data_IF_658458938609
#
_entry.id   IF_658458938609
#
_cell.length_a   1.000
_cell.length_b   1.000
_cell.length_c   1.000
_cell.angle_alpha   90.00
_cell.angle_beta   90.00
_cell.angle_gamma   90.00
#
_symmetry.space_group_name_H-M   'P 1'
#
loop_
_entity.id
_entity.type
_entity.pdbx_description
1 polymer ?
#
# COMPACT_ATOMS: atom_id res chain seq x y z
N UNK A 1 3.29 12.51 2.62
CA UNK A 1 3.65 11.44 2.60
C UNK A 1 5.05 11.22 3.16
N UNK A 2 5.72 10.56 3.92
CA UNK A 2 7.33 10.22 3.76
C UNK A 2 7.30 10.02 2.46
N UNK A 3 8.84 10.35 2.15
CA UNK A 3 9.43 9.56 0.54
C UNK A 3 9.86 8.48 1.11
N UNK A 4 10.62 7.76 -0.02
CA UNK A 4 11.37 6.90 0.29
C UNK A 4 12.22 6.93 0.75
N UNK A 5 13.29 7.54 0.67
CA UNK A 5 14.69 7.77 1.47
C UNK A 5 14.44 8.20 2.45
N UNK A 6 13.43 8.79 3.08
CA UNK A 6 13.17 9.27 4.47
C UNK A 6 12.94 7.32 5.22
N UNK A 7 11.93 7.01 4.82
CA UNK A 7 11.60 5.77 5.46
C UNK A 7 12.42 4.74 5.70
N UNK A 8 13.49 4.43 4.14
CA UNK A 8 14.67 3.97 4.12
C UNK A 8 15.51 3.85 5.41
N UNK A 9 15.70 5.24 5.53
CA UNK A 9 16.36 5.80 7.29
C UNK A 9 16.33 5.48 8.39
N UNK A 10 14.67 5.72 8.13
CA UNK A 10 13.63 5.14 9.76
C UNK A 10 13.94 3.75 9.73
N UNK A 11 13.82 2.77 8.50
CA UNK A 11 13.94 1.07 8.66
C UNK A 11 15.22 1.36 9.10
N UNK A 12 16.44 1.52 8.67
CA UNK A 12 17.82 1.18 9.39
C UNK A 12 17.83 1.36 10.66
N UNK A 13 17.47 2.71 11.24
CA UNK A 13 17.29 3.02 12.11
C UNK A 13 16.63 1.98 13.24
N UNK A 14 15.22 1.74 12.95
CA UNK A 14 14.28 0.48 13.94
C UNK A 14 15.43 -0.42 13.44
N UNK A 15 16.05 -1.19 12.92
CA UNK A 15 16.50 -2.59 12.11
C UNK A 15 17.68 -2.52 13.66
N UNK A 16 18.17 -1.80 14.30
CA UNK A 16 18.89 -1.40 15.35
C UNK A 16 18.00 -2.21 16.58
N UNK A 17 17.06 -2.18 16.78
CA UNK A 17 16.17 -2.79 17.58
C UNK A 17 15.89 -1.98 18.65
N UNK A 18 16.44 -0.59 18.46
CA UNK A 18 15.96 0.31 19.63
C UNK A 18 14.45 1.12 19.83
N UNK A 19 14.04 0.65 20.94
CA UNK A 19 12.76 1.17 20.68
C UNK A 19 12.15 2.06 20.14
N UNK A 20 12.44 3.48 20.71
CA UNK A 20 12.59 5.08 19.99
C UNK A 20 12.74 5.00 18.51
N UNK A 21 13.28 4.23 18.02
CA UNK A 21 13.49 3.75 16.34
C UNK A 21 12.41 2.99 15.52
N UNK A 22 12.15 1.97 16.59
CA UNK A 22 11.14 1.47 15.94
C UNK A 22 9.96 2.09 16.10
N UNK A 23 9.24 2.88 17.17
CA UNK A 23 8.30 3.76 17.59
C UNK A 23 8.48 5.27 16.47
N UNK A 24 9.12 5.39 15.90
CA UNK A 24 9.49 6.68 14.64
C UNK A 24 9.21 6.08 13.37
N UNK A 25 10.07 4.90 13.08
CA UNK A 25 9.18 4.07 11.83
C UNK A 25 7.88 3.92 11.91
N UNK A 26 7.07 3.06 12.80
CA UNK A 26 5.90 2.64 12.90
C UNK A 26 4.70 4.55 12.87
N UNK A 27 5.29 5.72 13.78
CA UNK A 27 4.64 6.41 13.40
C UNK A 27 4.83 7.40 11.87
N UNK A 28 5.97 6.89 11.16
CA UNK A 28 5.97 7.44 10.13
C UNK A 28 5.16 6.57 9.09
N UNK A 29 4.82 4.72 8.99
CA UNK A 29 3.97 3.91 8.73
C UNK A 29 2.86 3.91 8.75
N UNK A 30 2.44 4.25 10.08
CA UNK A 30 1.00 3.98 10.00
C UNK A 30 -0.35 4.17 9.61
N UNK A 31 0.26 5.49 9.10
CA UNK A 31 -0.85 6.38 8.29
C UNK A 31 -1.06 5.69 6.58
N UNK A 32 0.37 5.04 6.68
CA UNK A 32 0.43 4.24 5.24
C UNK A 32 -0.44 2.97 5.02
N UNK A 33 -0.57 2.56 6.29
CA UNK A 33 -1.28 1.16 6.45
C UNK A 33 -2.14 0.99 6.53
N UNK A 34 -3.03 1.84 6.94
CA UNK A 34 -4.56 1.65 7.32
C UNK A 34 -4.87 2.24 5.85
N UNK A 35 -4.34 3.32 5.19
CA UNK A 35 -4.89 3.93 3.69
C UNK A 35 -4.73 2.58 3.17
N UNK A 36 -3.73 2.03 2.77
CA UNK A 36 -3.76 1.22 1.90
C UNK A 36 -5.01 0.10 2.07
N UNK A 37 -4.73 -0.65 3.23
CA UNK A 37 -5.71 -1.77 3.96
C UNK A 37 -7.55 -1.06 3.99
N UNK A 38 -7.75 0.20 4.00
CA UNK A 38 -9.42 0.15 3.65
C UNK A 38 -9.02 0.72 2.03
N UNK A 39 -8.90 1.25 1.69
CA UNK A 39 -8.93 1.40 -0.08
C UNK A 39 -8.74 -0.24 -0.61
N UNK A 40 -8.01 -0.75 -0.32
CA UNK A 40 -7.93 -2.29 -0.46
C UNK A 40 -9.12 -3.20 -0.46
N UNK A 41 -9.84 -3.33 0.61
CA UNK A 41 -10.69 -3.79 0.97
C UNK A 41 -12.37 -3.36 1.04
N UNK A 42 -12.10 -2.13 0.33
CA UNK A 42 -13.42 -1.14 0.04
C UNK A 42 -14.23 -1.41 0.81
N UNK A 43 -15.60 -0.57 0.77
CA UNK A 43 -16.24 0.07 1.66
C UNK A 43 -17.53 -1.62 1.34
N UNK A 44 -16.99 -2.39 2.27
CA UNK A 44 -18.38 -2.75 2.82
C UNK A 44 -19.16 -2.79 4.23
N UNK A 45 -20.14 -3.36 4.80
CA UNK A 45 -20.38 -3.24 6.36
C UNK A 45 -19.03 -3.16 7.48
N UNK A 46 -18.63 -3.87 7.56
CA UNK A 46 -17.73 -3.91 9.05
C UNK A 46 -16.27 -3.90 8.54
N UNK A 47 -16.08 -2.95 6.71
CA UNK A 47 -14.80 -2.78 6.44
C UNK A 47 -13.87 -1.97 7.07
N UNK A 48 -14.14 -1.05 7.72
CA UNK A 48 -13.44 -0.03 8.28
C UNK A 48 -12.70 -1.46 9.50
N UNK A 49 -13.33 -2.16 10.20
CA UNK A 49 -13.06 -2.50 11.30
C UNK A 49 -11.95 -3.43 10.89
N UNK A 50 -12.28 -4.32 9.82
CA UNK A 50 -11.49 -5.23 9.25
C UNK A 50 -10.22 -4.73 9.00
N UNK A 51 -10.28 -3.46 8.07
CA UNK A 51 -9.04 -2.76 7.44
C UNK A 51 -8.18 -2.56 8.83
N UNK A 52 -8.32 -1.94 9.83
CA UNK A 52 -8.12 -1.72 10.77
C UNK A 52 -7.60 -2.81 11.47
N UNK A 53 -8.02 -3.60 11.57
CA UNK A 53 -7.33 -5.44 12.02
C UNK A 53 -6.41 -5.52 11.26
N UNK A 54 -6.50 -6.01 10.00
CA UNK A 54 -5.10 -5.80 8.81
C UNK A 54 -3.85 -4.93 8.28
N UNK A 55 -4.88 -3.52 9.39
CA UNK A 55 -3.50 -2.68 9.37
C UNK A 55 -2.57 -3.04 10.84
N UNK A 56 -3.26 -3.18 11.62
CA UNK A 56 -2.77 -3.69 12.81
C UNK A 56 -1.83 -4.66 12.50
N UNK A 57 -2.04 -5.64 12.30
CA UNK A 57 -1.57 -7.04 11.56
C UNK A 57 -0.27 -6.81 10.91
N UNK A 58 -0.23 -5.79 9.18
CA UNK A 58 0.48 -5.38 8.69
C UNK A 58 2.04 -4.53 9.43
N UNK A 59 1.29 -4.20 10.66
CA UNK A 59 2.33 -3.44 11.61
C UNK A 59 3.44 -3.92 12.07
N UNK A 60 2.17 -5.77 13.10
CA UNK A 60 3.04 -6.79 13.58
C UNK A 60 3.89 -7.33 12.48
N UNK A 61 3.27 -7.46 11.45
CA UNK A 61 4.19 -8.34 10.43
C UNK A 61 5.71 -7.76 9.97
N UNK A 62 5.22 -6.16 9.84
CA UNK A 62 6.43 -5.00 9.76
C UNK A 62 7.49 -4.91 10.63
N UNK A 63 7.01 -4.66 12.03
CA UNK A 63 7.90 -4.93 13.24
C UNK A 63 8.74 -6.26 13.00
N UNK A 64 8.44 -7.55 12.94
CA UNK A 64 8.85 -9.03 12.95
C UNK A 64 9.92 -8.71 11.77
N UNK A 65 9.90 -8.10 10.61
CA UNK A 65 10.85 -8.27 9.49
C UNK A 65 11.74 -6.92 9.66
N UNK A 66 11.46 -6.31 10.39
CA UNK A 66 12.46 -4.92 10.70
C UNK A 66 14.14 -5.34 11.07
N UNK A 67 13.80 -6.44 11.95
CA UNK A 67 15.54 -6.87 12.33
C UNK A 67 16.16 -7.44 11.31
N UNK A 68 15.57 -8.08 10.17
CA UNK A 68 16.11 -8.73 9.24
C UNK A 68 16.42 -7.57 7.58
N UNK A 69 16.21 -6.18 8.13
CA UNK A 69 16.45 -5.69 7.12
C UNK A 69 17.60 -4.78 7.06
N UNK A 70 18.75 -5.28 5.60
CA UNK A 70 19.70 -5.01 5.60
C UNK A 70 19.95 -3.85 4.66
N UNK A 71 19.20 -3.42 4.41
CA UNK A 71 19.08 -2.25 3.15
C UNK A 71 18.37 -2.76 1.87
N UNK A 72 18.17 -1.32 0.99
CA UNK A 72 17.94 -1.24 -0.13
C UNK A 72 16.54 -0.49 0.45
N UNK A 73 14.97 -0.64 -0.74
CA UNK A 73 14.20 0.41 -0.60
C UNK A 73 12.91 -0.13 0.10
N UNK A 74 13.06 0.30 1.30
CA UNK A 74 12.22 -0.17 2.26
C UNK A 74 10.48 -0.03 2.06
N UNK A 75 10.36 0.41 1.15
CA UNK A 75 8.71 0.73 0.81
C UNK A 75 8.57 -0.36 -0.33
N UNK A 76 9.45 -1.12 -0.72
CA UNK A 76 9.14 -2.67 -1.46
C UNK A 76 8.95 -3.53 -0.36
N UNK A 77 9.48 -3.53 0.46
CA UNK A 77 9.20 -4.49 2.01
C UNK A 77 7.90 -4.45 2.68
N UNK A 78 7.80 -3.04 2.74
CA UNK A 78 6.52 -2.39 3.27
C UNK A 78 5.34 -2.83 2.85
N UNK A 79 5.37 -2.85 1.25
CA UNK A 79 4.12 -3.08 0.14
C UNK A 79 4.24 -4.67 0.30
N UNK A 80 5.40 -5.61 0.18
CA UNK A 80 4.99 -7.06 0.07
C UNK A 80 4.42 -7.40 0.88
N UNK A 81 4.44 -7.02 2.63
CA UNK A 81 4.22 -7.15 3.67
C UNK A 81 2.59 -6.73 3.90
N UNK A 82 2.28 -5.92 3.05
CA UNK A 82 1.23 -5.28 3.08
C UNK A 82 0.20 -6.26 1.78
N UNK A 83 0.84 -6.44 0.95
CA UNK A 83 -0.12 -7.50 -0.07
C UNK A 83 0.01 -8.64 0.43
N UNK A 84 0.85 -9.04 1.40
CA UNK A 84 0.75 -10.59 1.82
C UNK A 84 -0.24 -10.56 2.73
N UNK A 85 -0.16 -9.62 3.20
CA UNK A 85 -1.44 -9.71 5.14
C UNK A 85 -2.95 -9.65 4.38
N UNK A 86 -3.18 -9.08 3.86
CA UNK A 86 -4.26 -8.26 3.08
C UNK A 86 -5.18 -9.61 2.17
N UNK A 87 -4.45 -10.10 1.67
CA UNK A 87 -4.36 -11.70 0.42
C UNK A 87 -4.44 -12.68 1.56
N UNK A 88 -3.43 -12.89 3.08
CA UNK A 88 -4.38 -14.00 4.06
C UNK A 88 -5.28 -13.86 4.62
N UNK A 89 -5.59 -12.33 4.76
CA UNK A 89 -6.49 -12.11 6.16
C UNK A 89 -7.83 -11.91 5.44
N UNK A 90 -8.12 -11.20 3.98
CA UNK A 90 -9.18 -10.52 3.16
C UNK A 90 -9.18 -11.38 1.77
N UNK A 91 -8.96 -12.79 1.64
CA UNK A 91 -9.47 -13.30 0.38
C UNK A 91 -10.36 -12.61 -0.45
N UNK A 92 -10.33 -12.29 -1.77
CA UNK A 92 -11.11 -11.10 -2.21
C UNK A 92 -12.48 -11.95 -2.40
N UNK A 93 -13.78 -10.87 -1.92
CA UNK A 93 -14.99 -11.38 -2.20
C UNK A 93 -15.16 -10.38 -3.21
N UNK A 94 -16.45 -10.28 -3.52
CA UNK A 94 -17.10 -9.56 -4.82
C UNK A 94 -17.05 -7.75 -4.15
N UNK A 95 -16.82 -7.27 -5.26
CA UNK A 95 -16.35 -5.41 -4.97
C UNK A 95 -18.01 -5.16 -4.98
N UNK A 96 -18.21 -4.47 -3.54
CA UNK A 96 -19.51 -3.88 -3.61
C UNK A 96 -19.20 -2.41 -4.56
N UNK A 97 -20.03 -1.80 -5.01
CA UNK A 97 -20.50 -0.92 -6.16
C UNK A 97 -20.09 0.34 -5.49
N UNK A 98 -19.31 0.68 -5.06
CA UNK A 98 -18.97 2.64 -4.38
C UNK A 98 -18.98 3.55 -5.13
N UNK A 99 -19.48 4.53 -4.79
CA UNK A 99 -19.81 5.62 -6.00
C UNK A 99 -18.33 6.74 -5.90
N UNK A 100 -17.16 5.97 -5.34
CA UNK A 100 -16.07 6.97 -5.58
C UNK A 100 -14.94 6.56 -6.48
N UNK A 101 -14.08 7.33 -6.84
CA UNK A 101 -12.90 6.55 -7.86
C UNK A 101 -12.02 5.35 -6.70
N UNK A 102 -12.17 4.94 -5.75
CA UNK A 102 -11.33 3.76 -4.88
C UNK A 102 -12.48 2.82 -5.72
N UNK A 103 -13.62 3.01 -5.23
CA UNK A 103 -14.84 2.26 -5.23
C UNK A 103 -15.34 1.57 -6.79
N UNK A 104 -14.53 2.07 -8.04
CA UNK A 104 -14.40 1.90 -9.51
C UNK A 104 -12.97 0.95 -9.85
N UNK A 105 -12.37 1.03 -8.83
CA UNK A 105 -10.84 0.20 -9.21
C UNK A 105 -10.93 -0.98 -8.92
N UNK A 106 -12.24 -1.84 -8.50
CA UNK A 106 -12.26 -3.73 -9.03
C UNK A 106 -12.64 -3.50 -10.32
N UNK A 107 -13.25 -2.70 -11.34
CA UNK A 107 -13.20 -3.26 -12.54
C UNK A 107 -11.74 -2.82 -13.68
N UNK A 108 -10.40 -2.33 -12.77
CA UNK A 108 -9.62 -2.41 -13.80
C UNK A 108 -8.87 -3.55 -13.88
N UNK A 109 -8.01 -4.31 -14.69
CA UNK A 109 -7.33 -5.30 -14.91
C UNK A 109 -6.47 -4.92 -13.41
N UNK A 110 -6.11 -6.27 -13.13
CA UNK A 110 -5.24 -6.33 -11.65
C UNK A 110 -3.93 -5.49 -11.52
N UNK A 111 -2.84 -5.03 -12.36
CA UNK A 111 -1.66 -4.30 -12.27
C UNK A 111 -2.64 -2.55 -12.65
N UNK A 112 -3.07 -2.80 -13.02
CA UNK A 112 -3.74 -1.00 -13.28
C UNK A 112 -4.58 -0.28 -12.06
N UNK A 113 -5.20 -1.61 -11.50
CA UNK A 113 -5.65 -1.66 -10.39
C UNK A 113 -4.75 -1.15 -8.94
N UNK A 114 -3.37 -1.99 -9.04
CA UNK A 114 -2.83 -2.14 -7.98
C UNK A 114 -2.02 -0.83 -8.40
N UNK A 115 -1.63 -0.10 -9.57
CA UNK A 115 -1.24 1.13 -9.48
C UNK A 115 -1.84 2.30 -9.39
N UNK A 116 -3.10 2.40 -9.96
CA UNK A 116 -4.16 3.34 -8.94
C UNK A 116 -4.52 3.66 -7.65
N UNK A 117 -4.32 1.94 -6.84
CA UNK A 117 -4.52 1.84 -5.43
C UNK A 117 -3.27 2.92 -5.00
N UNK A 118 -1.91 2.35 -5.12
CA UNK A 118 -0.68 2.93 -4.86
C UNK A 118 -0.85 4.80 -5.29
N UNK A 119 -1.50 4.95 -6.56
CA UNK A 119 -1.51 6.24 -6.63
C UNK A 119 -2.23 7.36 -5.88
N UNK A 120 -3.34 6.79 -5.82
CA UNK A 120 -4.52 7.83 -5.19
C UNK A 120 -5.08 7.42 -4.04
N UNK A 121 -5.13 6.19 -3.20
CA UNK A 121 -5.34 5.57 -2.39
C UNK A 121 -4.16 5.75 -0.69
N UNK A 122 -2.44 5.99 -1.54
CA UNK A 122 -1.49 6.11 -0.35
C UNK A 122 -0.91 6.98 -0.70
N UNK A 123 -1.26 7.72 -2.25
CA UNK A 123 -0.55 8.56 -2.60
C UNK A 123 1.18 8.69 -2.91
N UNK A 124 1.94 6.84 -3.32
CA UNK A 124 2.73 7.23 -3.79
C UNK A 124 2.88 8.17 -5.02
N UNK A 125 4.34 8.26 -5.24
CA UNK A 125 4.39 8.90 -6.31
C UNK A 125 4.97 7.98 -7.34
N UNK A 126 5.21 8.26 -8.64
CA UNK A 126 5.08 7.19 -9.62
C UNK A 126 6.45 6.42 -9.92
N UNK A 127 7.19 6.91 -9.45
CA UNK A 127 8.71 6.17 -9.34
C UNK A 127 8.29 5.21 -8.29
N UNK A 128 7.99 5.65 -6.89
CA UNK A 128 7.76 5.24 -6.00
C UNK A 128 6.70 3.49 -6.44
N UNK A 129 6.10 3.88 -7.21
CA UNK A 129 4.80 3.07 -7.52
C UNK A 129 5.83 2.14 -8.38
N UNK A 130 6.51 2.37 -9.20
CA UNK A 130 7.21 1.66 -10.20
C UNK A 130 8.03 0.85 -9.22
N UNK A 131 8.85 1.21 -8.18
CA UNK A 131 9.74 0.41 -7.52
C UNK A 131 9.28 -0.47 -6.65
N UNK A 132 7.91 -0.34 -6.06
CA UNK A 132 6.94 -1.69 -5.67
C UNK A 132 6.66 -2.40 -5.84
N UNK A 133 5.92 -1.91 -7.68
CA UNK A 133 5.58 -3.20 -8.29
C UNK A 133 6.88 -3.86 -8.86
N UNK A 134 7.64 -3.51 -8.94
CA UNK A 134 9.08 -4.07 -10.07
C UNK A 134 9.18 -3.03 -11.46
N UNK A 135 7.86 -2.20 -11.83
CA UNK A 135 7.86 -1.75 -12.83
C UNK A 135 9.10 -0.58 -13.38
N UNK A 136 9.11 0.02 -14.18
CA UNK A 136 9.46 1.01 -14.87
C UNK A 136 8.65 2.42 -14.62
N UNK A 137 8.85 4.01 -14.64
CA UNK A 137 8.14 4.55 -14.39
C UNK A 137 7.44 5.01 -15.57
N UNK A 138 8.13 4.26 -16.79
CA UNK A 138 7.45 4.98 -17.98
C UNK A 138 6.42 3.67 -18.19
N UNK A 139 6.37 2.46 -17.40
CA UNK A 139 4.99 1.33 -17.62
C UNK A 139 4.12 2.49 -16.68
N UNK A 140 4.23 3.01 -15.21
CA UNK A 140 3.30 3.19 -14.55
C UNK A 140 3.06 4.71 -14.94
N UNK A 141 3.42 5.35 -15.49
CA UNK A 141 2.49 6.69 -16.39
C UNK A 141 1.55 5.73 -17.20
N UNK A 142 1.77 4.71 -18.17
CA UNK A 142 1.18 4.57 -19.53
C UNK A 142 -0.01 3.98 -18.93
N UNK A 143 -0.08 2.82 -17.93
CA UNK A 143 -0.78 2.23 -17.28
C UNK A 143 -1.94 2.66 -16.32
N UNK A 144 -1.20 4.21 -15.62
CA UNK A 144 -2.02 5.10 -14.87
C UNK A 144 -3.19 5.61 -15.72
N UNK A 145 -2.38 6.40 -17.06
CA UNK A 145 -2.76 6.74 -18.33
C UNK A 145 -4.33 6.20 -18.89
N UNK A 146 -3.81 4.66 -19.05
CA UNK A 146 -5.05 3.63 -19.88
C UNK A 146 -6.38 3.46 -18.39
N UNK A 147 -5.39 3.16 -17.09
CA UNK A 147 -6.76 3.14 -15.95
C UNK A 147 -7.52 4.15 -15.77
N UNK A 148 -7.05 5.58 -16.01
CA UNK A 148 -7.49 6.83 -16.16
C UNK A 148 -8.79 6.98 -17.31
N UNK A 149 -8.26 6.66 -17.97
CA UNK A 149 -9.22 6.77 -19.50
C UNK A 149 -10.39 5.59 -19.24
N UNK A 150 -10.27 4.30 -18.91
CA UNK A 150 -11.16 3.32 -18.83
C UNK A 150 -12.11 3.82 -17.58
N UNK A 151 -11.67 4.38 -16.40
CA UNK A 151 -12.37 4.61 -15.25
C UNK A 151 -13.24 5.67 -16.02
N UNK A 152 -13.01 7.04 -16.33
CA UNK A 152 -14.09 7.92 -17.02
C UNK A 152 -15.27 7.87 -17.90
N UNK A 153 -14.80 6.71 -18.94
CA UNK A 153 -15.64 5.89 -19.86
C UNK A 153 -16.73 5.24 -18.90
N UNK A 154 -16.97 5.18 -17.31
CA UNK A 154 -18.28 4.43 -16.60
C UNK A 154 -18.58 5.75 -15.72
N UNK A 155 -18.26 6.71 -16.29
CA UNK A 155 -19.29 7.87 -15.76
C UNK A 155 -19.58 8.79 -16.44
#
# INVERSE_FOLDING_TARGET
>A
MPRGPVLDRLARGAATGEPERVGELLAAVGPLLVRYCRARLGRRGDSYRLADEVAAEAGRAVLTAVPGYTGGPFLRLLYRVLVRTVDDLAPGGKPDVADDLVGLLPVLPPLDRDIMLLRVATGLSATDTALVLGLTTGQVRVAQHRALTRLRALL
#
